data_IF_902320719085
#
_entry.id   IF_902320719085
#
_cell.length_a   1.000
_cell.length_b   1.000
_cell.length_c   1.000
_cell.angle_alpha   90.00
_cell.angle_beta   90.00
_cell.angle_gamma   90.00
#
_symmetry.space_group_name_H-M   'P 1'
#
loop_
_entity.id
_entity.type
_entity.pdbx_description
1 polymer ?
#
# COMPACT_ATOMS: atom_id res chain seq x y z
N UNK A 1 -55.24 24.33 -0.60
CA UNK A 1 -55.36 25.14 0.27
C UNK A 1 -54.29 25.56 0.91
N UNK A 2 -53.71 26.83 0.64
CA UNK A 2 -52.88 27.75 1.36
C UNK A 2 -51.82 27.49 1.19
N UNK A 3 -50.71 28.00 0.82
CA UNK A 3 -49.13 28.61 0.39
C UNK A 3 -48.89 29.82 2.23
N UNK A 4 -47.74 29.92 2.52
CA UNK A 4 -47.60 30.77 3.28
C UNK A 4 -45.86 30.52 3.28
N UNK A 5 -45.71 31.66 2.62
CA UNK A 5 -43.80 31.94 2.10
C UNK A 5 -43.72 33.37 3.44
N UNK A 6 -42.21 32.91 3.64
CA UNK A 6 -41.69 33.87 4.83
C UNK A 6 -40.24 34.81 3.88
N UNK A 7 -40.59 35.55 3.72
CA UNK A 7 -38.89 36.52 3.59
C UNK A 7 -39.11 37.01 4.76
N UNK A 8 -37.87 37.07 5.23
CA UNK A 8 -37.31 38.21 5.92
C UNK A 8 -36.14 38.91 5.42
N UNK A 9 -36.48 40.04 5.04
CA UNK A 9 -35.49 41.15 4.91
C UNK A 9 -34.89 42.18 6.25
N UNK A 10 -33.55 42.39 6.86
CA UNK A 10 -33.39 43.23 7.49
C UNK A 10 -31.66 44.02 6.85
N UNK A 11 -32.22 45.21 6.99
CA UNK A 11 -31.39 46.50 6.52
C UNK A 11 -30.25 46.44 7.25
N UNK A 12 -29.41 47.80 6.19
CA UNK A 12 -28.01 48.18 7.43
C UNK A 12 -28.21 48.58 7.92
N UNK A 13 -27.07 49.00 8.71
CA UNK A 13 -26.73 50.78 9.40
C UNK A 13 -25.12 50.75 9.21
N UNK A 14 -24.72 52.00 8.29
CA UNK A 14 -23.86 52.96 8.09
C UNK A 14 -23.19 53.77 9.62
N UNK A 15 -22.23 53.48 10.30
CA UNK A 15 -21.69 54.41 10.72
C UNK A 15 -20.11 54.65 10.84
N UNK A 16 -20.49 56.18 10.00
CA UNK A 16 -19.35 57.12 9.93
C UNK A 16 -19.13 57.40 11.55
N UNK A 17 -17.64 57.58 11.69
CA UNK A 17 -17.10 57.92 12.49
C UNK A 17 -15.52 58.95 11.98
N UNK A 18 -15.43 60.22 11.68
CA UNK A 18 -14.17 61.30 11.89
C UNK A 18 -13.25 61.28 12.50
N UNK A 19 -12.20 61.05 12.17
CA UNK A 19 -11.09 62.04 12.57
C UNK A 19 -10.76 62.69 13.34
N UNK A 20 -9.53 62.44 14.25
CA UNK A 20 -8.94 63.38 14.96
C UNK A 20 -6.95 62.79 15.18
N UNK A 21 -6.53 64.13 14.58
CA UNK A 21 -5.08 63.65 14.76
C UNK A 21 -4.72 64.60 16.03
N UNK A 22 -3.22 63.44 16.61
CA UNK A 22 -2.51 64.27 16.82
C UNK A 22 -1.36 63.14 17.42
N UNK A 23 0.02 63.72 17.16
CA UNK A 23 1.30 63.34 17.61
C UNK A 23 2.27 62.46 18.35
N UNK A 24 3.46 61.91 17.50
CA UNK A 24 4.32 61.98 18.01
C UNK A 24 4.71 61.04 19.56
N UNK A 25 5.09 59.33 18.93
CA UNK A 25 6.14 58.71 20.18
C UNK A 25 6.70 57.87 19.06
N UNK A 26 8.08 58.16 19.33
CA UNK A 26 9.07 56.82 18.60
C UNK A 26 9.07 55.47 19.27
N UNK A 27 8.75 54.41 18.86
CA UNK A 27 9.10 53.51 18.99
C UNK A 27 9.50 52.23 18.58
N UNK A 28 10.44 52.02 18.87
CA UNK A 28 11.53 50.93 18.46
C UNK A 28 10.92 49.77 18.29
N UNK A 29 10.26 49.13 16.69
CA UNK A 29 9.59 48.38 16.80
C UNK A 29 10.53 46.87 15.70
N UNK A 30 11.16 45.83 16.53
CA UNK A 30 11.41 44.59 16.12
C UNK A 30 10.30 44.08 15.75
N UNK A 31 10.59 44.25 14.31
CA UNK A 31 9.39 43.43 13.09
C UNK A 31 9.85 41.82 13.19
N UNK A 32 9.23 40.98 13.79
CA UNK A 32 8.90 39.47 14.14
C UNK A 32 8.33 39.20 12.46
N UNK A 33 8.99 38.37 11.70
CA UNK A 33 8.98 38.41 9.89
C UNK A 33 7.44 37.47 10.70
N UNK A 34 6.71 37.53 9.53
CA UNK A 34 5.29 36.70 9.68
C UNK A 34 5.18 35.42 9.52
N UNK A 35 4.46 34.83 10.06
CA UNK A 35 4.57 32.84 10.35
C UNK A 35 4.57 32.45 8.96
N UNK A 36 4.03 32.58 7.59
CA UNK A 36 3.80 32.11 6.40
C UNK A 36 5.20 32.35 5.82
N UNK A 37 6.24 33.36 6.05
CA UNK A 37 7.57 33.18 5.55
C UNK A 37 8.32 32.49 6.31
N UNK A 38 8.16 31.96 7.33
CA UNK A 38 8.92 30.86 7.86
C UNK A 38 8.34 29.48 7.72
N UNK A 39 7.32 29.43 7.64
CA UNK A 39 6.61 28.05 6.90
C UNK A 39 7.35 27.75 5.44
N UNK A 40 7.51 28.72 4.48
CA UNK A 40 7.82 28.39 3.89
C UNK A 40 9.38 28.18 3.49
N UNK A 41 10.33 29.09 3.92
CA UNK A 41 11.31 28.74 4.13
C UNK A 41 12.00 27.40 4.62
N UNK A 42 10.84 26.64 5.45
CA UNK A 42 11.10 25.63 6.53
C UNK A 42 10.94 24.45 5.42
N UNK A 43 9.87 24.84 3.84
CA UNK A 43 9.66 24.09 3.32
C UNK A 43 10.47 23.88 2.17
N UNK A 44 11.13 24.95 2.29
CA UNK A 44 12.51 25.04 1.13
C UNK A 44 13.93 24.42 1.70
N UNK A 45 14.06 24.62 2.87
CA UNK A 45 15.19 24.33 3.07
C UNK A 45 14.73 22.51 3.10
N UNK A 46 13.73 21.56 3.50
CA UNK A 46 13.17 20.41 3.21
C UNK A 46 13.77 19.81 2.21
N UNK A 47 13.26 20.80 1.10
CA UNK A 47 12.70 20.20 -0.31
C UNK A 47 14.57 20.15 -0.65
N UNK A 48 15.45 21.23 -0.64
CA UNK A 48 16.72 21.28 -0.49
C UNK A 48 17.04 20.15 -0.05
N UNK A 49 17.35 19.78 1.30
CA UNK A 49 18.06 18.51 1.94
C UNK A 49 17.52 17.48 1.32
N UNK A 50 16.39 17.39 0.90
CA UNK A 50 16.29 16.02 -0.09
C UNK A 50 16.88 15.87 -1.83
N UNK A 51 16.75 17.06 -2.36
CA UNK A 51 17.68 17.16 -3.08
C UNK A 51 19.47 16.76 -2.92
N UNK A 52 20.02 17.27 -2.06
CA UNK A 52 21.45 16.95 -2.18
C UNK A 52 21.45 16.06 -1.35
N UNK A 53 21.05 14.75 -1.28
CA UNK A 53 21.08 12.94 -0.46
C UNK A 53 22.26 13.14 -2.07
N UNK A 54 23.52 12.38 -1.43
CA UNK A 54 24.10 11.53 -2.50
C UNK A 54 23.37 10.70 -3.25
N UNK A 55 22.79 9.90 -4.27
CA UNK A 55 21.98 9.07 -5.14
C UNK A 55 22.04 7.58 -4.57
N UNK A 56 23.60 7.70 -3.87
CA UNK A 56 23.72 6.34 -3.38
C UNK A 56 22.97 5.78 -2.46
N UNK A 57 22.76 7.04 -1.57
CA UNK A 57 22.27 6.93 -0.30
C UNK A 57 20.63 6.75 -0.58
N UNK A 58 19.92 7.59 -1.26
CA UNK A 58 18.78 7.56 -1.66
C UNK A 58 18.85 6.05 -2.61
N UNK A 59 18.97 5.07 -3.08
CA UNK A 59 18.93 4.02 -3.72
C UNK A 59 19.42 2.89 -2.57
N UNK A 60 19.98 2.66 -1.19
CA UNK A 60 20.03 2.15 -0.53
C UNK A 60 18.93 2.35 0.30
N UNK A 61 18.30 3.60 0.91
CA UNK A 61 17.15 3.79 1.41
C UNK A 61 15.96 2.98 0.76
N UNK A 62 15.92 3.27 -0.49
CA UNK A 62 14.77 2.61 -1.47
C UNK A 62 14.74 1.19 -1.82
N UNK A 63 15.87 0.54 -1.47
CA UNK A 63 16.05 -0.60 -1.68
C UNK A 63 15.64 -1.70 -0.19
N UNK A 64 16.29 -0.85 0.75
CA UNK A 64 15.24 -1.29 1.84
C UNK A 64 13.89 -1.39 1.97
N UNK A 65 12.96 -0.66 1.25
CA UNK A 65 11.69 -0.29 1.10
C UNK A 65 11.07 -1.57 0.24
N UNK A 66 11.86 -1.67 -0.61
CA UNK A 66 11.96 -2.42 -2.08
C UNK A 66 11.71 -4.10 -1.18
N UNK A 67 12.98 -4.26 -0.53
CA UNK A 67 13.11 -5.56 0.29
C UNK A 67 12.22 -5.82 1.72
N UNK A 68 11.12 -5.09 2.07
CA UNK A 68 10.93 -4.98 3.42
C UNK A 68 11.89 -5.17 4.79
N UNK A 69 13.05 -4.39 4.35
CA UNK A 69 13.80 -3.66 5.52
C UNK A 69 14.25 -2.50 5.86
N UNK A 70 12.56 -2.18 6.21
CA UNK A 70 11.59 -1.00 7.07
C UNK A 70 11.22 -0.93 8.03
N UNK A 71 11.30 -0.27 8.80
CA UNK A 71 10.12 -0.24 9.80
C UNK A 71 9.20 0.72 9.53
N UNK A 72 7.58 0.13 9.21
CA UNK A 72 6.54 1.02 8.85
C UNK A 72 6.16 2.08 9.68
N UNK A 73 6.17 1.54 11.55
CA UNK A 73 6.05 2.39 12.13
C UNK A 73 6.68 3.66 12.59
N UNK A 74 7.77 4.26 12.35
CA UNK A 74 8.33 5.08 12.09
C UNK A 74 9.41 5.39 10.49
N UNK A 75 8.67 4.92 9.73
CA UNK A 75 8.32 5.78 8.17
C UNK A 75 6.81 6.92 7.88
N UNK A 76 7.65 8.16 7.54
CA UNK A 76 6.58 8.92 7.55
C UNK A 76 5.56 8.62 6.28
N UNK A 77 6.28 7.99 5.24
CA UNK A 77 5.38 7.20 4.37
C UNK A 77 4.51 6.62 4.24
N UNK A 78 4.44 5.89 5.47
CA UNK A 78 3.03 4.38 6.51
C UNK A 78 2.15 5.15 6.78
N UNK A 79 1.34 4.77 6.84
CA UNK A 79 0.28 5.00 8.21
C UNK A 79 -0.89 3.94 8.91
N UNK A 80 -1.30 3.59 10.06
CA UNK A 80 -2.00 2.65 10.31
C UNK A 80 -3.35 2.88 9.62
N UNK A 81 -3.68 1.57 9.06
CA UNK A 81 -4.94 1.45 8.76
C UNK A 81 -6.26 1.43 9.85
N UNK A 82 -6.78 2.18 9.99
CA UNK A 82 -8.19 2.58 10.64
C UNK A 82 -8.92 1.22 11.40
N UNK A 83 -9.29 0.96 12.48
CA UNK A 83 -9.61 -0.06 13.19
C UNK A 83 -11.36 -0.51 12.19
N UNK A 84 -11.78 0.18 11.43
CA UNK A 84 -13.00 0.39 11.12
C UNK A 84 -12.80 -0.36 9.46
N UNK A 85 -11.55 -0.34 8.99
CA UNK A 85 -11.45 -1.00 7.90
C UNK A 85 -10.51 -2.52 7.91
N UNK A 86 -10.20 -2.65 9.67
CA UNK A 86 -9.27 -3.95 9.52
C UNK A 86 -9.31 -4.43 11.05
N UNK A 87 -9.11 -5.63 11.41
CA UNK A 87 -9.12 -6.31 12.83
C UNK A 87 -7.72 -6.28 13.31
N UNK A 88 -6.60 -5.65 12.63
CA UNK A 88 -5.05 -6.44 12.77
C UNK A 88 -4.30 -4.51 12.59
N UNK A 89 -3.32 -4.88 13.10
CA UNK A 89 -2.76 -3.42 13.41
C UNK A 89 -2.03 -3.80 11.65
N UNK A 90 -2.34 -3.06 10.99
CA UNK A 90 -1.71 -3.21 9.39
C UNK A 90 -1.45 -1.59 9.23
N UNK A 91 -0.03 -1.46 8.72
CA UNK A 91 0.55 0.02 7.80
C UNK A 91 0.08 -0.24 6.32
N UNK A 92 0.15 0.72 5.83
CA UNK A 92 -0.07 0.75 4.24
C UNK A 92 0.46 2.62 3.93
N UNK A 93 1.18 2.44 2.57
CA UNK A 93 1.39 3.59 2.26
C UNK A 93 0.11 4.23 2.75
N UNK A 94 0.33 5.59 3.05
CA UNK A 94 -0.38 6.83 3.31
C UNK A 94 -1.60 7.07 2.18
N UNK A 95 -1.00 6.89 0.69
CA UNK A 95 -2.18 7.28 -0.05
C UNK A 95 -2.79 6.32 -0.68
N UNK A 96 -2.17 4.90 -0.41
CA UNK A 96 -2.63 3.50 -0.76
C UNK A 96 -4.22 3.56 0.32
N UNK A 97 -3.71 3.91 1.38
CA UNK A 97 -4.78 3.23 2.70
C UNK A 97 -5.82 4.39 2.66
N UNK A 98 -5.87 5.79 2.24
CA UNK A 98 -6.76 7.04 1.78
C UNK A 98 -7.26 6.51 1.21
N UNK A 99 -7.22 6.16 -0.63
CA UNK A 99 -7.77 5.23 -1.98
C UNK A 99 -8.32 4.16 -1.41
N UNK A 100 -7.96 3.28 -0.55
CA UNK A 100 -8.65 1.85 -0.32
C UNK A 100 -10.17 2.43 0.75
N UNK A 101 -9.80 3.51 1.95
CA UNK A 101 -10.70 4.08 2.71
C UNK A 101 -12.16 4.36 1.54
N UNK A 102 -11.49 5.04 0.47
CA UNK A 102 -12.61 5.98 -0.64
C UNK A 102 -13.72 4.66 -1.58
N UNK A 103 -12.46 3.28 -1.67
CA UNK A 103 -13.26 2.31 -2.51
C UNK A 103 -13.75 1.85 -1.55
N UNK A 104 -13.56 1.65 -0.23
CA UNK A 104 -14.38 0.65 1.20
C UNK A 104 -15.67 1.46 1.12
N UNK A 105 -15.78 3.13 1.28
CA UNK A 105 -16.90 3.79 1.27
C UNK A 105 -18.18 3.60 0.11
N UNK A 106 -17.05 3.45 -0.88
CA UNK A 106 -18.26 3.22 -2.09
C UNK A 106 -18.62 1.57 -2.18
N UNK A 107 -18.13 1.04 -1.88
CA UNK A 107 -18.78 -0.35 -1.60
C UNK A 107 -19.70 -0.78 -0.57
N UNK A 108 -19.73 0.20 0.42
CA UNK A 108 -20.80 -0.02 1.16
C UNK A 108 -21.58 0.59 0.79
N UNK A 109 -21.97 2.07 -0.10
CA UNK A 109 -23.22 2.17 -0.75
C UNK A 109 -23.48 1.11 -1.27
N UNK A 110 -22.98 0.29 -1.78
CA UNK A 110 -24.01 -1.03 -2.89
C UNK A 110 -23.66 -2.52 -1.88
N UNK A 111 -23.74 -1.90 -0.08
CA UNK A 111 -24.21 -3.38 0.31
C UNK A 111 -22.80 -4.42 0.54
N UNK A 112 -21.50 -3.54 -0.11
CA UNK A 112 -20.70 -4.90 -0.01
C UNK A 112 -19.26 -4.16 1.23
N UNK A 113 -18.84 -5.21 1.75
CA UNK A 113 -18.36 -5.32 2.74
C UNK A 113 -16.60 -4.91 2.83
N UNK A 114 -15.97 -4.30 2.28
CA UNK A 114 -14.66 -4.74 2.69
C UNK A 114 -13.35 -4.75 4.08
N UNK A 115 -12.73 -5.59 3.95
CA UNK A 115 -12.23 -5.59 5.02
C UNK A 115 -10.65 -5.83 4.74
N UNK A 116 -9.50 -5.04 5.20
CA UNK A 116 -7.80 -5.39 4.86
C UNK A 116 -7.34 -6.79 6.12
N UNK A 117 -7.32 -8.02 5.41
CA UNK A 117 -6.70 -8.80 6.79
C UNK A 117 -4.95 -8.78 6.39
N UNK A 118 -4.34 -8.39 5.47
CA UNK A 118 -3.11 -7.86 5.23
C UNK A 118 -2.88 -7.19 4.30
N UNK A 119 -1.49 -6.20 5.06
CA UNK A 119 -1.26 -5.09 4.12
C UNK A 119 0.33 -5.03 4.05
N UNK A 120 1.03 -3.97 4.38
CA UNK A 120 2.44 -3.91 4.26
C UNK A 120 3.09 -4.95 5.48
N UNK A 121 4.52 -5.98 5.01
CA UNK A 121 4.59 -7.04 5.71
C UNK A 121 6.37 -6.77 5.87
N UNK A 122 6.92 -6.52 6.51
CA UNK A 122 8.08 -6.05 6.61
C UNK A 122 9.11 -7.57 6.16
N UNK A 123 10.58 -7.08 6.09
CA UNK A 123 11.29 -8.76 6.18
C UNK A 123 11.56 -9.67 6.45
N UNK A 124 11.17 -9.65 7.75
CA UNK A 124 10.94 -10.30 9.41
C UNK A 124 9.69 -11.24 9.26
N UNK A 125 8.84 -10.72 9.81
CA UNK A 125 7.12 -10.92 8.97
C UNK A 125 6.92 -12.03 7.47
N UNK A 126 8.01 -11.82 6.31
CA UNK A 126 7.54 -12.25 5.88
C UNK A 126 8.28 -13.48 5.21
N UNK A 127 9.75 -13.64 5.95
CA UNK A 127 10.21 -14.76 6.67
C UNK A 127 9.41 -15.65 7.68
N UNK A 128 9.43 -15.10 8.65
CA UNK A 128 8.31 -15.91 9.76
C UNK A 128 7.28 -16.61 8.67
N UNK A 129 7.24 -15.84 7.86
CA UNK A 129 5.29 -16.78 6.95
C UNK A 129 5.94 -17.80 5.95
N UNK A 130 7.09 -17.75 5.74
CA UNK A 130 8.11 -18.77 4.83
C UNK A 130 8.40 -19.80 5.91
N UNK A 131 9.43 -19.44 6.34
CA UNK A 131 9.84 -19.96 7.14
C UNK A 131 9.33 -21.84 7.96
N UNK A 132 8.23 -20.81 8.72
CA UNK A 132 6.80 -21.78 8.86
C UNK A 132 6.62 -22.79 8.33
N UNK A 133 6.40 -22.34 6.98
CA UNK A 133 5.66 -23.15 5.86
C UNK A 133 6.92 -23.94 5.17
N UNK A 134 8.06 -23.76 5.16
CA UNK A 134 9.24 -24.32 4.76
C UNK A 134 9.42 -25.62 6.09
N UNK A 135 9.32 -25.15 7.10
CA UNK A 135 9.45 -26.37 8.68
C UNK A 135 8.42 -27.09 8.39
N UNK A 136 7.24 -27.07 8.07
CA UNK A 136 6.08 -27.68 8.19
C UNK A 136 5.55 -27.60 9.44
N UNK A 137 5.72 -26.26 10.47
CA UNK A 137 5.58 -25.80 11.34
C UNK A 137 3.72 -25.03 10.93
N UNK A 138 3.64 -24.39 9.86
CA UNK A 138 2.52 -24.16 8.67
C UNK A 138 2.35 -25.34 7.74
N UNK A 139 0.63 -25.33 7.89
CA UNK A 139 0.13 -26.37 6.61
C UNK A 139 0.43 -25.88 5.29
N UNK A 140 0.68 -26.04 4.10
CA UNK A 140 -0.02 -25.28 2.98
C UNK A 140 -1.52 -25.07 2.84
N UNK A 141 -1.99 -24.52 1.58
CA UNK A 141 -3.07 -24.20 1.54
C UNK A 141 -3.78 -25.60 0.54
N UNK A 142 -3.47 -26.46 0.55
CA UNK A 142 -3.65 -27.63 0.25
C UNK A 142 -3.43 -28.86 1.05
N UNK A 143 -3.51 -28.19 2.42
CA UNK A 143 -3.31 -29.29 3.57
C UNK A 143 -1.77 -30.04 3.75
N UNK A 144 -0.71 -29.58 2.95
CA UNK A 144 0.14 -30.56 2.63
C UNK A 144 1.64 -30.02 3.47
N UNK A 145 2.25 -30.66 3.93
CA UNK A 145 3.49 -29.91 4.63
C UNK A 145 4.70 -29.71 3.71
N UNK A 146 5.22 -28.77 3.57
CA UNK A 146 6.61 -28.58 2.57
C UNK A 146 7.61 -29.36 2.90
N UNK A 147 7.78 -29.68 4.59
CA UNK A 147 9.02 -30.40 5.11
C UNK A 147 9.10 -31.74 4.41
N UNK A 148 8.08 -32.53 3.98
CA UNK A 148 7.91 -33.61 3.33
C UNK A 148 8.90 -33.39 2.02
N UNK A 149 9.20 -32.24 0.99
CA UNK A 149 9.17 -31.77 0.18
C UNK A 149 10.84 -31.97 0.46
N UNK A 150 11.64 -33.33 0.05
CA UNK A 150 13.19 -32.90 0.17
C UNK A 150 13.86 -32.03 -0.92
N UNK A 151 14.25 -32.11 -1.73
CA UNK A 151 14.58 -31.05 -2.52
C UNK A 151 14.01 -29.61 -2.55
N UNK A 152 15.38 -28.98 -2.61
CA UNK A 152 15.32 -27.62 -1.68
C UNK A 152 13.98 -26.58 -2.98
N UNK A 153 14.51 -27.01 -4.47
CA UNK A 153 14.08 -26.00 -5.28
C UNK A 153 12.71 -26.30 -5.37
N UNK A 154 12.01 -27.79 -5.51
CA UNK A 154 10.56 -27.84 -5.60
C UNK A 154 10.09 -27.82 -4.29
N UNK A 155 10.30 -27.68 -3.12
CA UNK A 155 10.04 -27.23 -2.15
C UNK A 155 9.46 -25.83 -2.08
N UNK A 156 10.78 -25.11 -2.27
CA UNK A 156 10.73 -23.45 -2.83
C UNK A 156 9.29 -22.94 -3.40
N UNK A 157 9.32 -23.82 -5.24
CA UNK A 157 8.43 -23.73 -5.95
C UNK A 157 7.10 -24.40 -5.48
N UNK A 158 7.02 -25.12 -4.19
CA UNK A 158 5.71 -25.49 -3.87
C UNK A 158 4.94 -24.33 -2.73
N UNK A 159 6.22 -23.81 -2.06
CA UNK A 159 5.55 -22.40 -1.39
C UNK A 159 4.99 -21.41 -1.94
N UNK A 160 5.67 -21.19 -3.23
CA UNK A 160 5.56 -19.91 -4.37
C UNK A 160 4.43 -20.05 -4.98
N UNK A 161 3.67 -20.84 -4.81
CA UNK A 161 2.21 -21.06 -5.10
C UNK A 161 1.29 -19.78 -4.69
N UNK A 162 1.67 -19.48 -3.30
CA UNK A 162 0.83 -18.88 -2.40
C UNK A 162 1.70 -17.97 -1.88
N UNK A 163 2.78 -18.35 -1.79
CA UNK A 163 3.89 -17.15 -0.38
C UNK A 163 5.02 -16.86 -1.19
N UNK A 164 4.82 -15.35 -1.08
CA UNK A 164 6.55 -14.77 -1.80
C UNK A 164 7.53 -15.54 -0.62
N UNK A 165 8.99 -15.09 -1.59
CA UNK A 165 10.32 -15.28 -0.65
C UNK A 165 10.36 -14.22 0.09
N UNK A 166 10.89 -13.96 0.98
CA UNK A 166 11.00 -12.57 1.52
C UNK A 166 12.23 -11.81 0.57
N UNK A 167 12.13 -10.67 0.59
CA UNK A 167 12.82 -9.62 -0.01
C UNK A 167 12.27 -9.51 -1.82
N UNK A 168 11.00 -10.37 -1.67
CA UNK A 168 10.29 -10.76 -3.18
C UNK A 168 8.94 -10.53 -3.34
N UNK A 169 8.72 -10.15 -2.21
CA UNK A 169 7.19 -9.89 -1.67
C UNK A 169 6.43 -8.23 -2.01
N UNK A 170 5.55 -8.01 -2.61
CA UNK A 170 5.37 -7.19 -3.23
C UNK A 170 4.14 -5.92 -2.06
N UNK A 171 4.17 -6.89 -1.06
CA UNK A 171 3.18 -6.43 0.10
C UNK A 171 4.47 -5.59 0.93
N UNK A 172 5.89 -5.44 0.69
CA UNK A 172 6.80 -4.89 1.25
C UNK A 172 6.91 -3.03 0.55
N UNK A 173 6.25 -3.23 -0.21
CA UNK A 173 6.16 -1.71 -0.76
C UNK A 173 4.69 -1.48 0.05
N UNK A 174 4.14 -1.79 0.65
CA UNK A 174 2.91 -1.01 1.34
C UNK A 174 1.86 -1.07 0.47
N UNK A 175 1.66 -1.11 -0.60
CA UNK A 175 0.94 -1.02 -2.36
C UNK A 175 -0.08 -1.98 -2.19
N UNK A 176 -0.21 -3.28 -1.59
CA UNK A 176 -0.66 -4.37 -1.66
C UNK A 176 -1.93 -4.27 -0.35
N UNK A 177 -3.16 -4.78 -1.10
CA UNK A 177 -4.17 -5.39 0.28
C UNK A 177 -4.69 -7.05 -0.25
N UNK A 178 -4.64 -7.39 1.03
CA UNK A 178 -5.14 -8.59 1.10
C UNK A 178 -6.97 -8.46 1.70
N UNK A 179 -7.74 -8.43 0.85
CA UNK A 179 -8.92 -8.69 1.90
C UNK A 179 -9.45 -10.00 1.93
N UNK A 180 -9.84 -9.52 3.58
CA UNK A 180 -10.17 -10.95 4.74
C UNK A 180 -11.18 -11.69 3.60
N UNK A 181 -10.12 -13.40 3.78
CA UNK A 181 -10.92 -14.83 3.44
C UNK A 181 -10.23 -15.54 3.69
N UNK A 182 -10.31 -16.52 5.37
CA UNK A 182 -9.76 -17.34 5.10
C UNK A 182 -10.06 -18.76 4.34
N UNK A 183 -11.11 -18.90 3.32
CA UNK A 183 -11.08 -19.53 1.92
C UNK A 183 -10.77 -19.78 0.94
N UNK A 184 -9.86 -18.84 0.70
CA UNK A 184 -8.77 -17.81 -0.16
C UNK A 184 -10.09 -17.97 -1.59
N UNK A 185 -9.64 -18.39 -3.33
CA UNK A 185 -10.57 -18.10 -3.95
C UNK A 185 -12.18 -19.13 -3.96
N UNK A 186 -12.23 -19.92 -2.81
CA UNK A 186 -13.76 -20.50 -2.74
C UNK A 186 -14.28 -19.29 -2.48
N UNK A 187 -14.01 -18.96 -1.46
CA UNK A 187 -15.44 -17.69 -1.13
C UNK A 187 -15.86 -16.77 -1.94
N UNK A 188 -15.01 -16.57 -3.05
CA UNK A 188 -15.49 -15.80 -4.26
C UNK A 188 -16.36 -16.15 -4.99
N UNK A 189 -16.49 -17.69 -4.83
CA UNK A 189 -17.32 -18.14 -6.00
C UNK A 189 -18.89 -18.31 -6.11
N UNK A 190 -19.12 -17.89 -4.81
CA UNK A 190 -21.00 -18.05 -4.21
C UNK A 190 -21.36 -17.20 -3.14
N UNK A 191 -22.19 -16.71 -3.11
CA UNK A 191 -23.09 -15.52 -2.21
C UNK A 191 -22.25 -14.34 -2.38
N UNK A 192 -22.08 -13.93 -0.41
CA UNK A 192 -21.53 -13.00 -0.76
C UNK A 192 -20.19 -12.61 -1.30
N UNK A 193 -19.40 -13.49 -1.27
CA UNK A 193 -18.21 -13.20 -1.28
C UNK A 193 -17.64 -13.17 -2.79
N UNK A 194 -18.69 -13.68 -3.80
CA UNK A 194 -18.46 -13.89 -5.57
C UNK A 194 -19.80 -12.19 -5.48
N UNK A 195 -20.49 -11.52 -4.62
CA UNK A 195 -20.86 -10.50 -4.90
C UNK A 195 -19.19 -9.56 -4.72
N UNK A 196 -18.94 -9.33 -3.63
CA UNK A 196 -17.27 -8.53 -3.33
C UNK A 196 -16.67 -8.79 -4.53
N UNK A 197 -16.10 -10.27 -5.17
CA UNK A 197 -15.53 -9.88 -6.25
C UNK A 197 -15.87 -9.72 -7.16
N UNK A 198 -17.35 -9.51 -7.91
CA UNK A 198 -17.50 -8.83 -9.04
C UNK A 198 -17.84 -7.44 -8.57
N UNK A 199 -18.20 -6.61 -7.46
CA UNK A 199 -18.11 -5.28 -6.87
C UNK A 199 -16.77 -5.03 -7.62
N UNK A 200 -15.61 -5.93 -7.06
CA UNK A 200 -13.94 -5.01 -7.41
C UNK A 200 -13.97 -4.98 -8.54
N UNK A 201 -13.94 -6.42 -9.47
CA UNK A 201 -13.48 -6.29 -10.71
C UNK A 201 -14.08 -4.74 -11.12
N UNK A 202 -15.69 -4.59 -11.28
CA UNK A 202 -15.90 -3.50 -11.61
C UNK A 202 -15.85 -2.34 -11.56
N UNK A 203 -15.18 -2.24 -9.89
CA UNK A 203 -14.58 -0.38 -9.31
C UNK A 203 -13.55 -0.23 -8.98
N UNK A 204 -12.53 -1.53 -8.70
CA UNK A 204 -11.29 -1.25 -8.14
C UNK A 204 -10.46 -0.33 -8.38
N UNK A 205 -10.77 -0.16 -9.98
CA UNK A 205 -10.13 0.67 -10.71
C UNK A 205 -9.96 1.74 -10.48
N UNK A 206 -11.38 2.02 -10.27
CA UNK A 206 -11.54 3.85 -10.07
C UNK A 206 -11.02 4.19 -8.46
N UNK A 207 -10.10 3.51 -8.28
CA UNK A 207 -9.44 3.74 -7.13
C UNK A 207 -7.91 3.29 -6.76
N UNK A 208 -7.79 2.83 -8.25
CA UNK A 208 -6.44 2.90 -8.74
C UNK A 208 -5.79 1.22 -8.29
N UNK A 209 -6.84 0.38 -7.78
CA UNK A 209 -6.69 -0.97 -7.49
C UNK A 209 -7.05 -2.04 -8.30
N UNK A 210 -5.97 -2.87 -8.57
CA UNK A 210 -6.25 -4.40 -9.55
C UNK A 210 -5.46 -5.20 -9.10
N UNK A 211 -6.26 -6.59 -9.45
CA UNK A 211 -5.72 -7.92 -9.36
C UNK A 211 -4.81 -8.38 -9.88
N UNK A 212 -3.47 -8.09 -9.29
CA UNK A 212 -1.93 -8.33 -10.28
C UNK A 212 -1.84 -9.67 -10.36
N UNK A 213 -2.57 -10.80 -9.57
CA UNK A 213 -2.49 -12.29 -9.46
C UNK A 213 -3.73 -12.94 -9.87
N UNK A 214 -4.05 -12.55 -11.41
CA UNK A 214 -5.52 -13.13 -11.66
C UNK A 214 -4.62 -14.51 -12.74
N UNK A 215 -6.15 -14.76 -13.28
CA UNK A 215 -5.70 -16.16 -13.80
C UNK A 215 -4.42 -16.47 -14.83
N UNK A 216 -3.82 -16.97 -14.37
CA UNK A 216 -2.75 -17.11 -15.28
C UNK A 216 -3.02 -17.88 -16.35
N UNK A 217 -3.77 -18.81 -17.12
CA UNK A 217 -3.97 -19.76 -18.07
C UNK A 217 -4.59 -18.53 -19.27
N UNK A 218 -5.72 -17.34 -18.55
CA UNK A 218 -6.22 -16.10 -19.21
C UNK A 218 -5.34 -15.38 -19.72
N UNK A 219 -4.60 -14.97 -18.92
CA UNK A 219 -3.56 -13.63 -18.47
C UNK A 219 -2.26 -13.87 -19.15
N UNK A 220 -1.98 -15.57 -19.36
CA UNK A 220 -0.77 -15.96 -19.88
C UNK A 220 0.75 -15.18 -19.38
N UNK A 221 0.22 -14.70 -17.90
CA UNK A 221 1.60 -15.04 -16.80
C UNK A 221 2.20 -15.60 -15.92
N UNK A 222 3.11 -15.92 -15.98
CA UNK A 222 3.89 -16.95 -14.98
C UNK A 222 3.73 -16.55 -13.01
N UNK A 223 4.50 -17.01 -12.58
CA UNK A 223 4.55 -16.82 -10.85
C UNK A 223 3.03 -17.62 -10.32
N UNK A 224 2.80 -17.19 -9.72
CA UNK A 224 1.41 -17.34 -7.64
C UNK A 224 0.46 -17.57 -8.87
N UNK A 225 -0.10 -18.69 -8.47
CA UNK A 225 -1.80 -18.73 -8.61
C UNK A 225 -2.57 -17.66 -8.42
N UNK A 226 -3.62 -17.93 -9.06
CA UNK A 226 -4.94 -16.86 -8.95
C UNK A 226 -4.87 -16.61 -7.30
N UNK A 227 -5.07 -15.31 -7.08
CA UNK A 227 -5.38 -14.68 -5.63
C UNK A 227 -6.53 -13.87 -5.97
N UNK A 228 -7.61 -14.23 -6.00
CA UNK A 228 -8.63 -13.06 -5.96
C UNK A 228 -9.25 -11.94 -4.63
N UNK A 229 -8.41 -12.24 -3.59
CA UNK A 229 -8.23 -11.40 -2.62
C UNK A 229 -6.69 -10.41 -2.50
N UNK A 230 -6.20 -10.68 -3.52
CA UNK A 230 -4.82 -9.45 -3.71
C UNK A 230 -5.17 -8.44 -4.65
N UNK A 231 -5.05 -7.17 -4.41
CA UNK A 231 -5.27 -5.95 -4.97
C UNK A 231 -4.14 -5.31 -4.79
N UNK A 232 -3.40 -4.63 -5.84
CA UNK A 232 -2.36 -3.92 -5.89
C UNK A 232 -2.74 -2.51 -6.21
N UNK A 233 -2.28 -1.01 -5.40
CA UNK A 233 -2.50 -0.25 -5.68
C UNK A 233 -1.66 0.80 -6.97
N UNK A 234 -1.70 0.60 -8.03
CA UNK A 234 -1.50 0.52 -9.00
C UNK A 234 -0.76 2.20 -9.09
N UNK A 235 -0.51 3.11 -9.14
CA UNK A 235 -0.29 5.08 -8.79
C UNK A 235 1.41 4.85 -8.38
N UNK A 236 1.33 4.03 -7.53
CA UNK A 236 2.67 3.62 -6.38
C UNK A 236 3.29 2.63 -7.12
N UNK A 237 2.62 1.44 -6.69
CA UNK A 237 3.24 -0.01 -7.20
C UNK A 237 3.88 -0.28 -8.34
N UNK A 238 3.46 0.43 -9.39
CA UNK A 238 4.24 0.66 -10.77
C UNK A 238 5.51 1.13 -10.75
N UNK A 239 5.59 2.20 -9.91
CA UNK A 239 6.64 2.92 -9.06
C UNK A 239 7.82 2.07 -8.46
N UNK A 240 7.47 1.59 -7.92
CA UNK A 240 8.28 0.45 -7.25
C UNK A 240 8.26 -0.79 -7.87
N UNK A 241 7.77 -1.14 -8.82
CA UNK A 241 8.23 -2.42 -9.57
C UNK A 241 8.77 -1.86 -10.96
N UNK A 242 9.14 -0.85 -11.26
CA UNK A 242 9.88 -0.27 -12.29
C UNK A 242 11.35 0.08 -11.75
N UNK A 243 11.56 0.53 -9.93
CA UNK A 243 12.21 0.58 -9.28
C UNK A 243 12.86 -0.52 -8.84
N UNK A 244 12.33 -1.89 -8.40
CA UNK A 244 12.87 -3.25 -8.05
C UNK A 244 13.39 -3.70 -9.41
N UNK A 245 13.07 -3.67 -10.34
CA UNK A 245 13.69 -4.32 -11.49
C UNK A 245 14.92 -3.75 -12.05
N UNK A 246 15.29 -2.17 -12.03
CA UNK A 246 16.48 -1.41 -11.63
C UNK A 246 17.80 -1.64 -10.27
N UNK A 247 17.44 -2.11 -9.57
CA UNK A 247 17.90 -1.89 -8.52
C UNK A 247 18.12 -3.44 -7.67
N UNK A 248 17.03 -3.99 -7.60
CA UNK A 248 17.13 -5.38 -6.81
C UNK A 248 17.76 -6.67 -7.83
N UNK A 249 18.63 -7.50 -7.21
CA UNK A 249 19.39 -8.54 -8.31
C UNK A 249 19.19 -9.73 -6.97
N UNK A 250 19.70 -10.73 -7.83
CA UNK A 250 19.63 -11.99 -6.60
C UNK A 250 20.54 -11.98 -5.19
N UNK A 251 21.41 -11.02 -5.31
CA UNK A 251 22.36 -10.59 -4.42
C UNK A 251 21.91 -10.06 -3.01
N UNK A 252 20.30 -9.49 -3.34
CA UNK A 252 19.70 -8.54 -2.27
C UNK A 252 18.97 -9.71 -1.99
N UNK A 253 18.30 -11.12 -2.54
CA UNK A 253 17.09 -11.98 -2.11
C UNK A 253 18.21 -13.00 -1.20
N UNK A 254 18.34 -12.73 0.10
CA UNK A 254 18.92 -13.90 0.93
C UNK A 254 18.62 -13.60 2.49
N UNK A 255 19.33 -14.80 3.59
CA UNK A 255 18.78 -14.69 5.02
C UNK A 255 17.83 -15.16 5.48
N UNK A 256 17.21 -16.00 4.83
CA UNK A 256 15.87 -17.14 4.76
C UNK A 256 16.42 -18.81 4.28
N UNK A 257 15.20 -19.43 4.94
CA UNK A 257 15.57 -20.90 4.08
C UNK A 257 15.37 -21.41 3.00
N UNK A 258 15.80 -21.76 1.60
CA UNK A 258 15.80 -21.92 0.50
C UNK A 258 15.59 -20.68 -0.22
N UNK A 259 16.72 -19.37 0.10
CA UNK A 259 17.27 -18.60 -0.58
C UNK A 259 18.12 -18.82 -1.50
N UNK A 260 19.04 -19.37 -1.50
CA UNK A 260 19.84 -19.78 -2.69
C UNK A 260 19.35 -20.42 -3.76
N UNK A 261 17.84 -21.22 -3.89
CA UNK A 261 17.19 -21.60 -4.97
C UNK A 261 16.38 -20.47 -6.23
N UNK A 262 16.50 -18.88 -5.43
CA UNK A 262 16.23 -17.73 -5.78
C UNK A 262 16.26 -17.64 -7.32
N UNK A 263 17.55 -17.76 -7.83
CA UNK A 263 17.92 -17.46 -9.28
C UNK A 263 17.68 -18.54 -9.83
N UNK A 264 17.73 -19.76 -9.26
CA UNK A 264 17.77 -21.06 -10.25
C UNK A 264 16.37 -20.84 -10.71
N UNK A 265 15.26 -20.79 -9.97
CA UNK A 265 13.53 -20.37 -9.97
C UNK A 265 13.06 -19.08 -10.62
N UNK A 266 14.23 -18.37 -10.88
CA UNK A 266 13.92 -17.14 -11.51
C UNK A 266 12.82 -16.27 -10.71
N UNK A 267 13.35 -15.92 -9.21
CA UNK A 267 12.19 -16.12 -8.17
C UNK A 267 11.47 -14.22 -8.55
N UNK A 268 12.49 -13.51 -9.11
CA UNK A 268 11.92 -12.14 -9.53
C UNK A 268 11.57 -11.81 -10.73
N UNK A 269 11.86 -12.89 -11.81
CA UNK A 269 11.23 -12.68 -13.25
C UNK A 269 9.78 -13.33 -13.10
N UNK A 270 9.98 -14.73 -12.36
CA UNK A 270 8.35 -15.54 -12.85
C UNK A 270 7.51 -14.95 -11.78
N UNK A 271 8.19 -14.27 -10.32
CA UNK A 271 6.91 -13.88 -8.94
C UNK A 271 6.91 -12.46 -9.11
N UNK A 272 8.22 -12.17 -9.23
CA UNK A 272 7.90 -10.43 -8.58
C UNK A 272 7.08 -9.65 -10.28
N UNK A 273 7.77 -9.80 -11.23
CA UNK A 273 7.60 -9.58 -12.58
C UNK A 273 6.20 -10.36 -13.22
N UNK A 274 5.62 -11.87 -12.68
CA UNK A 274 4.67 -12.38 -13.21
C UNK A 274 3.20 -11.84 -12.49
N UNK A 275 3.03 -10.76 -13.13
CA UNK A 275 1.97 -9.92 -12.79
C UNK A 275 1.00 -9.87 -13.83
N UNK A 276 0.02 -9.82 -13.64
CA UNK A 276 -1.01 -8.77 -15.04
C UNK A 276 -0.67 -8.01 -15.77
N UNK A 277 -0.57 -7.99 -16.98
CA UNK A 277 0.56 -7.08 -18.22
C UNK A 277 -0.93 -5.89 -18.22
N UNK A 278 -2.03 -6.00 -18.23
CA UNK A 278 -2.63 -5.50 -18.43
C UNK A 278 -3.50 -4.24 -17.98
N UNK A 279 -2.14 -3.96 -16.94
CA UNK A 279 -2.20 -2.85 -16.31
C UNK A 279 -1.21 -1.28 -16.72
N UNK A 280 -1.80 -0.18 -16.66
CA UNK A 280 -0.92 0.45 -17.54
C UNK A 280 0.42 1.06 -16.49
#
# INVERSE_FOLDING_TARGET
>A
MKTTIFFFIFSGLFFFFQSCNDSNAVENSTKKPPLKKKLVKEKKKKKEAKENLPKILIDSLLINHLTGQCAYEKDTCFKLVPKHATTRNIHLQKETCDMFLKMKSAAEKDSVFLKINSGARNFNVQKYIWENKWDGKKRLRDGSSAKKIKNPKERSLKLLLYTAMPGTSRHHWGTEIDLYHVNGNKYYEKGKGLKEYEWLLKNAHKYGFHQVYSNKEKDNRTGYQEEKWHWSYMPISNLYHKKYKQLISYKDISGFKGASTAKEIKAIENYVNGINADYP
#
